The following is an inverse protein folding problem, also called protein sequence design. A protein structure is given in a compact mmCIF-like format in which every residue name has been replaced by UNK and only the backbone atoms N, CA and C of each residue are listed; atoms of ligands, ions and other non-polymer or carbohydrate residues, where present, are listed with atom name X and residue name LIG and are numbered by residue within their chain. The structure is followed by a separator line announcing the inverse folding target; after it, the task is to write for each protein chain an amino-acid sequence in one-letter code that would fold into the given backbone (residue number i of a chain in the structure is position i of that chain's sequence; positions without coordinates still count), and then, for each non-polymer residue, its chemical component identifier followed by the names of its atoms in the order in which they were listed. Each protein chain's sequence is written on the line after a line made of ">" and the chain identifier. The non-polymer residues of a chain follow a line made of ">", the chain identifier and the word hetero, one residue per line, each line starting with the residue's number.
data_IF_111537550350
#
_entry.id   IF_111537550350
#
_cell.length_a   1.000
_cell.length_b   1.000
_cell.length_c   1.000
_cell.angle_alpha   90.00
_cell.angle_beta   90.00
_cell.angle_gamma   90.00
#
_symmetry.space_group_name_H-M   'P 1'
#
loop_
_entity.id
_entity.type
_entity.pdbx_description
1 polymer ?
#
# COMPACT_ATOMS: atom_id res chain seq x y z
N UNK A 1 -31.25 14.05 -8.14
CA UNK A 1 -30.11 13.61 -8.66
C UNK A 1 -29.04 13.38 -7.94
N UNK A 2 -29.46 12.84 -6.79
CA UNK A 2 -27.93 12.03 -5.88
C UNK A 2 -27.54 11.30 -6.72
N UNK A 3 -26.18 11.53 -6.66
CA UNK A 3 -25.24 10.81 -7.34
C UNK A 3 -24.67 10.74 -5.82
N UNK A 4 -24.50 9.29 -5.14
CA UNK A 4 -24.25 9.49 -3.81
C UNK A 4 -23.97 7.54 -3.71
N UNK A 5 -23.33 7.03 -4.21
CA UNK A 5 -22.54 5.79 -3.96
C UNK A 5 -21.62 5.75 -4.74
N UNK A 6 -20.84 6.26 -3.63
CA UNK A 6 -19.27 6.03 -3.76
C UNK A 6 -19.27 4.77 -2.53
N UNK A 7 -19.55 3.49 -2.74
CA UNK A 7 -18.49 2.50 -1.84
C UNK A 7 -17.38 3.27 -1.39
N UNK A 8 -17.50 3.54 -0.47
CA UNK A 8 -15.80 3.94 0.80
C UNK A 8 -15.63 2.36 1.21
N UNK A 9 -14.85 1.21 0.27
CA UNK A 9 -14.04 0.45 0.85
C UNK A 9 -13.09 0.72 1.13
N UNK A 10 -13.17 0.44 2.75
CA UNK A 10 -12.15 0.53 3.72
C UNK A 10 -11.09 0.13 3.41
N UNK A 11 -10.04 0.44 2.79
CA UNK A 11 -9.10 -0.44 2.56
C UNK A 11 -7.92 -0.15 3.80
N UNK A 12 -7.57 -1.90 4.56
CA UNK A 12 -7.36 -2.07 5.64
C UNK A 12 -5.85 -2.19 5.81
N UNK A 13 -5.00 -2.11 6.15
CA UNK A 13 -3.69 -1.97 6.12
C UNK A 13 -2.94 -3.46 6.57
N UNK A 14 -2.85 -4.40 6.07
CA UNK A 14 -2.55 -5.53 6.25
C UNK A 14 -0.78 -5.93 5.76
N UNK A 15 0.04 -5.91 6.72
CA UNK A 15 1.42 -5.90 6.79
C UNK A 15 2.06 -6.95 5.92
N UNK A 16 1.58 -7.96 5.77
CA UNK A 16 2.54 -9.17 4.57
C UNK A 16 1.66 -9.15 3.12
N UNK A 17 0.84 -8.00 3.22
CA UNK A 17 0.22 -8.44 1.68
C UNK A 17 1.11 -6.71 1.48
N UNK A 18 0.84 -5.60 2.35
CA UNK A 18 2.09 -4.61 1.65
C UNK A 18 3.19 -5.06 1.50
N UNK A 19 4.15 -5.96 2.53
CA UNK A 19 5.17 -6.82 1.81
C UNK A 19 5.28 -7.25 0.56
N UNK A 20 4.34 -8.07 0.29
CA UNK A 20 4.51 -8.74 -0.81
C UNK A 20 4.19 -7.67 -2.32
N UNK A 21 3.41 -6.47 -1.93
CA UNK A 21 3.32 -5.89 -3.16
C UNK A 21 4.77 -5.24 -3.29
N UNK A 22 5.17 -4.45 -2.09
CA UNK A 22 6.37 -3.74 -2.20
C UNK A 22 7.68 -4.88 -2.88
N UNK A 23 7.49 -5.96 -2.54
CA UNK A 23 9.08 -6.98 -3.91
C UNK A 23 8.21 -7.05 -4.58
N UNK A 24 6.98 -6.47 -5.18
CA UNK A 24 6.78 -7.03 -6.49
C UNK A 24 6.97 -5.68 -7.44
N UNK A 25 6.50 -4.30 -6.55
CA UNK A 25 6.78 -3.34 -7.64
C UNK A 25 7.86 -2.44 -6.98
N UNK A 26 8.61 -2.23 -8.07
CA UNK A 26 10.17 -1.71 -8.43
C UNK A 26 10.07 0.16 -7.54
N UNK A 27 9.34 0.29 -7.95
CA UNK A 27 8.95 2.05 -7.38
C UNK A 27 8.39 2.12 -5.79
N UNK A 28 7.30 1.13 -5.58
CA UNK A 28 7.26 0.99 -4.33
C UNK A 28 8.49 0.16 -3.09
N UNK A 29 9.43 -0.89 -3.82
CA UNK A 29 10.47 -1.26 -3.12
C UNK A 29 11.53 0.04 -3.18
N UNK A 30 11.70 0.58 -4.21
CA UNK A 30 13.04 1.54 -3.80
C UNK A 30 12.59 2.92 -3.08
N UNK A 31 11.39 3.31 -2.94
CA UNK A 31 10.53 3.95 -1.93
C UNK A 31 10.98 3.43 -0.24
N UNK A 32 10.86 2.07 -0.04
CA UNK A 32 10.97 1.31 1.30
C UNK A 32 11.99 1.26 1.33
N UNK A 33 13.12 0.99 1.01
CA UNK A 33 14.31 0.76 0.66
C UNK A 33 15.18 1.65 1.17
N UNK A 34 14.69 3.10 0.70
CA UNK A 34 15.26 4.74 1.36
C UNK A 34 15.02 4.82 2.32
N UNK A 35 13.71 4.22 3.34
CA UNK A 35 13.23 5.15 4.50
C UNK A 35 13.59 4.35 5.10
N UNK A 36 13.86 2.18 4.80
CA UNK A 36 14.81 2.09 6.01
C UNK A 36 16.01 2.10 5.76
N UNK A 37 16.78 2.25 4.80
CA UNK A 37 18.25 3.14 4.99
C UNK A 37 18.83 3.81 5.96
N UNK A 38 17.23 5.11 5.69
CA UNK A 38 17.29 6.52 6.32
C UNK A 38 17.11 5.78 7.83
N UNK A 39 17.22 4.81 8.61
CA UNK A 39 16.68 4.17 9.70
C UNK A 39 15.33 4.23 10.52
N UNK A 40 14.03 4.02 9.48
CA UNK A 40 13.10 3.60 10.28
C UNK A 40 13.14 2.23 10.24
N UNK A 41 11.77 1.97 11.05
CA UNK A 41 11.74 0.34 11.15
C UNK A 41 10.87 -0.28 9.77
N UNK A 42 10.85 -1.38 9.12
CA UNK A 42 10.53 -2.23 8.00
C UNK A 42 8.82 -1.97 8.38
N UNK A 43 8.38 -2.23 9.76
CA UNK A 43 6.67 -2.04 9.79
C UNK A 43 6.40 -0.51 9.71
N UNK A 44 6.90 0.53 10.10
CA UNK A 44 6.64 1.88 9.60
C UNK A 44 7.03 2.11 8.42
N UNK A 45 8.00 1.75 8.16
CA UNK A 45 8.37 2.10 6.38
C UNK A 45 6.92 1.37 5.46
N UNK A 46 6.55 -0.08 5.67
CA UNK A 46 5.11 -0.60 5.03
C UNK A 46 4.05 0.57 5.06
N UNK A 47 4.12 0.75 6.67
CA UNK A 47 2.58 2.34 6.82
C UNK A 47 3.17 3.12 5.78
N UNK A 48 4.20 3.85 5.81
CA UNK A 48 3.81 4.95 5.15
C UNK A 48 4.19 4.65 3.85
N UNK A 49 4.78 3.75 3.51
CA UNK A 49 4.75 3.62 1.91
C UNK A 49 2.93 3.15 1.41
N UNK A 50 1.78 2.70 2.17
CA UNK A 50 0.55 2.20 2.00
C UNK A 50 0.11 3.43 2.24
N UNK A 51 0.18 4.54 3.23
CA UNK A 51 -0.55 5.74 3.21
C UNK A 51 -0.42 6.62 2.33
N UNK A 52 0.96 6.71 1.79
CA UNK A 52 0.93 7.67 0.83
C UNK A 52 1.02 7.64 -0.44
N UNK A 53 1.04 6.40 -0.93
CA UNK A 53 0.88 5.47 -2.65
C UNK A 53 -0.02 4.73 -2.65
N UNK A 54 -0.97 3.92 -2.02
CA UNK A 54 -1.75 3.22 -1.83
C UNK A 54 -3.46 3.64 -1.67
N UNK A 55 -3.11 4.55 -0.43
CA UNK A 55 -4.56 5.15 -0.64
C UNK A 55 -4.51 5.94 -1.39
N UNK A 56 -5.89 6.43 -2.40
CA UNK A 56 -6.17 7.43 -3.21
C UNK A 56 -5.19 7.03 -4.75
N UNK A 57 -4.21 6.00 -4.72
CA UNK A 57 -4.11 5.65 -6.12
C UNK A 57 -5.10 4.21 -6.55
N UNK A 58 -5.92 4.22 -7.07
CA UNK A 58 -6.69 3.30 -7.53
C UNK A 58 -5.77 1.91 -8.10
N UNK A 59 -4.91 2.50 -9.03
CA UNK A 59 -4.13 1.43 -9.72
C UNK A 59 -3.15 0.61 -8.67
N UNK A 60 -3.16 0.86 -7.74
CA UNK A 60 -2.03 0.60 -6.65
C UNK A 60 -2.91 -0.59 -5.48
N UNK A 61 -4.10 0.47 -5.19
CA UNK A 61 -5.44 -0.19 -4.70
C UNK A 61 -5.66 -1.25 -4.94
N UNK A 62 -5.62 -1.48 -5.87
CA UNK A 62 -6.30 -2.88 -6.79
C UNK A 62 -5.01 -3.79 -6.98
N UNK A 63 -3.92 -3.29 -6.61
CA UNK A 63 -2.96 -4.50 -7.17
C UNK A 63 -2.58 -4.52 -5.71
N UNK A 64 -2.78 -3.54 -4.56
CA UNK A 64 -2.56 -4.44 -3.31
C UNK A 64 -3.68 -5.49 -2.06
N UNK A 65 -4.72 -4.70 -3.36
CA UNK A 65 -6.04 -6.05 -3.04
C UNK A 65 -5.88 -7.24 -3.20
N UNK A 66 -5.29 -7.18 -4.34
CA UNK A 66 -5.07 -8.64 -5.39
C UNK A 66 -4.11 -9.11 -4.88
N UNK A 67 -3.46 -8.69 -3.65
CA UNK A 67 -2.01 -9.49 -3.04
C UNK A 67 -2.75 -10.36 -2.12
N UNK A 68 -3.81 -11.44 -2.23
CA UNK A 68 -4.56 -12.33 -1.23
C UNK A 68 -3.59 -13.23 -0.55
N UNK A 69 -3.56 -12.94 0.78
CA UNK A 69 -3.03 -14.02 2.04
C UNK A 69 -4.05 -15.06 1.46
N UNK A 70 -2.54 -16.47 0.91
CA UNK A 70 -3.41 -17.81 0.95
C UNK A 70 -3.69 -18.18 2.18
#
# INVERSE_FOLDING_TARGET
>A
MIIDDHDDVEIIFEEEKMCRLVMKDKYLKFVFDDMVRKGRSEADALLIVFTSNVIGDFVLTNQYESCNVK
#
